data_IF_227848257745
#
_entry.id   IF_227848257745
#
_cell.length_a   1.000
_cell.length_b   1.000
_cell.length_c   1.000
_cell.angle_alpha   90.00
_cell.angle_beta   90.00
_cell.angle_gamma   90.00
#
_symmetry.space_group_name_H-M   'P 1'
#
loop_
_entity.id
_entity.type
_entity.pdbx_description
1 polymer ?
#
# COMPACT_ATOMS: atom_id res chain seq x y z
N UNK A 1 -16.39 1.15 -20.44
CA UNK A 1 -16.92 1.46 -18.87
C UNK A 1 -15.46 1.53 -17.78
N UNK A 2 -15.71 2.57 -17.20
CA UNK A 2 -15.14 2.19 -15.81
C UNK A 2 -15.76 1.24 -14.88
N UNK A 3 -14.53 0.10 -14.42
CA UNK A 3 -14.84 -0.51 -13.82
C UNK A 3 -13.99 -0.11 -11.95
N UNK A 4 -15.25 -0.39 -11.16
CA UNK A 4 -14.54 -0.01 -9.70
C UNK A 4 -14.66 -1.52 -8.78
N UNK A 5 -13.42 -1.70 -8.58
CA UNK A 5 -13.59 -2.55 -7.58
C UNK A 5 -12.96 -2.64 -6.42
N UNK A 6 -14.22 -3.37 -5.76
CA UNK A 6 -14.55 -3.01 -4.36
C UNK A 6 -13.99 -4.41 -3.66
N UNK A 7 -13.62 -4.05 -2.39
CA UNK A 7 -13.55 -4.83 -1.04
C UNK A 7 -15.07 -6.01 -1.55
N UNK A 8 -14.66 -7.19 -0.98
CA UNK A 8 -15.68 -8.16 -0.79
C UNK A 8 -16.47 -7.79 0.55
N UNK A 9 -17.80 -7.23 0.79
CA UNK A 9 -18.67 -7.19 1.77
C UNK A 9 -18.17 -8.81 2.54
N UNK A 10 -18.46 -8.42 4.11
CA UNK A 10 -18.13 -9.80 5.40
C UNK A 10 -17.12 -10.68 4.85
N UNK A 11 -16.02 -10.15 4.16
CA UNK A 11 -15.11 -11.08 4.18
C UNK A 11 -15.16 -12.55 4.65
N UNK A 12 -15.27 -12.69 6.06
CA UNK A 12 -15.83 -13.71 6.84
C UNK A 12 -16.52 -14.88 6.16
N UNK A 13 -17.39 -14.39 5.89
CA UNK A 13 -18.89 -15.12 5.78
C UNK A 13 -18.65 -15.69 4.01
N UNK A 14 -18.10 -14.47 3.02
CA UNK A 14 -17.41 -15.38 1.73
C UNK A 14 -16.50 -16.33 1.77
N UNK A 15 -15.66 -16.42 2.86
CA UNK A 15 -14.54 -17.36 3.12
C UNK A 15 -15.38 -18.59 3.12
N UNK A 16 -16.23 -18.29 4.52
CA UNK A 16 -16.64 -19.56 4.71
C UNK A 16 -17.71 -20.29 3.39
N UNK A 17 -18.40 -19.36 2.97
CA UNK A 17 -19.61 -20.18 1.63
C UNK A 17 -18.96 -20.51 0.64
N UNK A 18 -17.80 -20.08 0.11
CA UNK A 18 -16.87 -20.91 -0.53
C UNK A 18 -16.18 -21.85 -0.43
N UNK A 19 -15.75 -21.84 0.91
CA UNK A 19 -14.91 -23.11 1.27
C UNK A 19 -16.10 -24.35 1.32
N UNK A 20 -17.46 -24.31 2.35
CA UNK A 20 -18.23 -25.04 2.23
C UNK A 20 -18.77 -25.60 0.89
N UNK A 21 -18.68 -24.89 -0.53
CA UNK A 21 -19.11 -25.30 -1.63
C UNK A 21 -17.97 -25.76 -2.29
N UNK A 22 -16.62 -25.88 -1.83
CA UNK A 22 -15.62 -26.65 -2.33
C UNK A 22 -15.72 -27.60 -2.35
N UNK A 23 -15.47 -28.17 -0.47
CA UNK A 23 -16.21 -29.34 0.46
C UNK A 23 -17.24 -30.33 0.28
N UNK A 24 -18.64 -29.52 -0.21
CA UNK A 24 -19.35 -30.50 -1.06
C UNK A 24 -19.23 -30.83 -2.00
N UNK A 25 -18.79 -30.13 -3.21
CA UNK A 25 -18.21 -30.37 -4.72
C UNK A 25 -17.22 -31.42 -4.69
N UNK A 26 -16.04 -32.10 -3.22
CA UNK A 26 -15.17 -33.65 -2.93
C UNK A 26 -16.12 -33.85 -1.90
N UNK A 27 -17.58 -34.05 -1.92
CA UNK A 27 -18.25 -34.93 -1.53
C UNK A 27 -18.45 -34.70 0.03
N UNK A 28 -17.42 -33.89 0.71
CA UNK A 28 -17.68 -33.92 2.35
C UNK A 28 -19.29 -32.74 2.75
N UNK A 29 -19.47 -33.36 3.40
CA UNK A 29 -20.98 -32.52 3.84
C UNK A 29 -20.77 -32.21 5.51
N UNK A 30 -20.90 -30.54 5.33
CA UNK A 30 -21.20 -30.22 6.61
C UNK A 30 -22.38 -30.03 6.96
N UNK A 31 -22.58 -31.27 8.16
CA UNK A 31 -24.23 -31.30 8.76
C UNK A 31 -24.41 -30.09 9.96
N UNK A 32 -23.91 -29.65 10.60
CA UNK A 32 -23.48 -28.30 11.86
C UNK A 32 -23.49 -27.08 11.51
N UNK A 33 -23.61 -25.92 12.07
CA UNK A 33 -23.93 -24.55 11.51
C UNK A 33 -22.19 -24.69 12.34
N UNK A 34 -21.36 -23.97 11.29
CA UNK A 34 -20.59 -23.01 11.46
C UNK A 34 -20.44 -22.13 12.47
N UNK A 35 -19.41 -22.44 13.62
CA UNK A 35 -19.51 -21.60 14.93
C UNK A 35 -17.63 -21.14 14.92
N UNK A 36 -17.56 -19.85 15.08
CA UNK A 36 -16.46 -19.20 15.58
C UNK A 36 -15.84 -19.73 16.91
N UNK A 37 -14.70 -19.99 17.23
CA UNK A 37 -14.47 -20.97 18.78
C UNK A 37 -13.16 -20.33 18.88
N UNK A 38 -13.30 -19.79 19.88
CA UNK A 38 -12.32 -18.88 20.54
C UNK A 38 -10.74 -19.59 21.09
N UNK A 39 -11.18 -20.77 20.91
CA UNK A 39 -10.64 -22.09 21.94
C UNK A 39 -9.80 -22.58 21.49
N UNK A 40 -7.97 -22.15 21.84
CA UNK A 40 -6.88 -22.71 21.46
C UNK A 40 -6.45 -24.27 21.66
N UNK A 41 -7.64 -25.30 22.12
CA UNK A 41 -7.10 -26.72 22.30
C UNK A 41 -8.27 -27.40 20.53
N UNK A 42 -7.80 -26.68 19.27
CA UNK A 42 -8.13 -27.30 18.49
C UNK A 42 -6.69 -27.73 17.37
N UNK A 43 -7.44 -29.13 16.84
CA UNK A 43 -6.07 -29.86 16.04
C UNK A 43 -6.52 -28.88 15.15
N UNK A 44 -5.13 -28.39 14.15
CA UNK A 44 -5.04 -27.96 13.33
C UNK A 44 -4.50 -28.79 12.05
N UNK A 45 -5.98 -28.74 11.34
CA UNK A 45 -6.18 -29.81 9.89
C UNK A 45 -5.17 -29.46 8.71
N UNK A 46 -5.15 -27.86 8.50
CA UNK A 46 -4.47 -27.27 7.44
C UNK A 46 -4.12 -25.88 7.77
N UNK A 47 -2.62 -25.62 7.05
CA UNK A 47 -2.17 -24.29 7.11
C UNK A 47 -1.77 -23.66 5.78
N UNK A 48 -2.20 -23.02 5.17
CA UNK A 48 -2.03 -22.14 4.28
C UNK A 48 -1.24 -20.79 4.10
N UNK A 49 0.26 -20.60 3.62
CA UNK A 49 1.00 -19.48 4.23
C UNK A 49 0.98 -18.81 3.19
N UNK A 50 0.73 -17.37 3.06
CA UNK A 50 0.59 -16.30 2.13
C UNK A 50 1.87 -16.03 0.81
N UNK A 51 2.25 -15.63 -0.06
CA UNK A 51 3.55 -15.18 -0.55
C UNK A 51 3.87 -14.83 0.66
N UNK A 52 5.61 -14.37 -0.23
CA UNK A 52 6.45 -13.46 0.48
C UNK A 52 5.86 -11.73 0.64
N UNK A 53 6.60 -11.67 1.48
CA UNK A 53 6.31 -9.66 1.35
C UNK A 53 6.38 -9.04 0.72
N UNK A 54 7.60 -9.51 -0.33
CA UNK A 54 7.86 -8.90 -1.43
C UNK A 54 7.18 -9.24 -2.75
N UNK A 55 6.48 -9.82 -2.89
CA UNK A 55 5.19 -10.24 -3.66
C UNK A 55 4.07 -9.16 -3.32
N UNK A 56 4.08 -8.79 -1.64
CA UNK A 56 2.58 -8.59 -1.72
C UNK A 56 2.89 -7.12 -2.06
N UNK A 57 4.10 -6.66 -1.79
CA UNK A 57 4.04 -5.47 -1.78
C UNK A 57 4.72 -4.91 -3.34
N UNK A 58 4.64 -6.05 -3.83
CA UNK A 58 5.02 -5.77 -5.40
C UNK A 58 3.77 -5.63 -6.52
N UNK A 59 2.69 -6.48 -5.77
CA UNK A 59 1.13 -5.98 -6.08
C UNK A 59 0.76 -4.84 -5.40
N UNK A 60 1.05 -4.45 -3.98
CA UNK A 60 0.34 -3.55 -3.48
C UNK A 60 0.98 -2.26 -4.44
N UNK A 61 2.23 -1.94 -5.25
CA UNK A 61 2.56 -0.70 -5.67
C UNK A 61 2.45 -0.84 -6.79
N UNK A 62 2.17 -1.98 -7.67
CA UNK A 62 1.80 -2.20 -9.25
C UNK A 62 0.88 -1.90 -9.17
N UNK A 63 -0.58 -2.10 -8.62
CA UNK A 63 -1.79 -2.16 -8.28
C UNK A 63 -2.32 -1.12 -7.85
N UNK A 64 -1.64 -0.69 -6.68
CA UNK A 64 -2.06 0.75 -5.71
C UNK A 64 -3.29 0.09 -5.19
N UNK A 65 -3.22 -1.26 -4.58
CA UNK A 65 -4.66 -1.97 -3.90
C UNK A 65 -4.61 -1.40 -2.60
N UNK A 66 -5.52 -0.15 -2.37
CA UNK A 66 -6.15 0.21 -0.93
C UNK A 66 -6.12 -0.91 -0.22
N UNK A 67 -6.84 -2.00 -0.37
CA UNK A 67 -6.87 -2.98 0.84
C UNK A 67 -5.83 -3.71 1.70
N UNK A 68 -4.33 -3.86 0.33
CA UNK A 68 -2.91 -4.20 0.91
C UNK A 68 -2.39 -3.32 1.61
N UNK A 69 -3.04 -1.44 1.67
CA UNK A 69 -2.44 -0.42 2.37
C UNK A 69 -2.71 -0.70 3.96
N UNK A 70 -4.28 -0.92 3.76
CA UNK A 70 -4.63 -0.86 4.83
C UNK A 70 -4.66 -2.49 5.92
N UNK A 71 -4.71 -3.73 5.21
CA UNK A 71 -3.73 -4.76 5.62
C UNK A 71 -2.60 -5.19 6.48
N UNK A 72 -1.65 -4.35 5.16
CA UNK A 72 -0.12 -4.31 5.64
C UNK A 72 -0.28 -3.37 7.29
N UNK A 73 -0.62 -1.88 7.33
CA UNK A 73 -0.92 -1.23 8.41
C UNK A 73 -1.34 -2.15 9.70
N UNK A 74 -2.50 -2.62 10.05
CA UNK A 74 -3.07 -2.99 10.56
C UNK A 74 -2.03 -4.08 11.06
N UNK A 75 -1.43 -4.93 10.12
CA UNK A 75 -0.12 -5.57 10.61
C UNK A 75 0.46 -5.75 11.15
N UNK A 76 1.23 -4.29 10.74
CA UNK A 76 2.00 -3.81 11.48
C UNK A 76 1.83 -4.00 12.67
N UNK A 77 0.66 -2.63 13.37
CA UNK A 77 -0.06 -2.67 14.93
C UNK A 77 -0.24 -3.90 15.14
N UNK A 78 -0.57 -4.89 14.91
CA UNK A 78 -0.68 -5.97 15.68
C UNK A 78 0.47 -6.62 15.92
N UNK A 79 1.68 -6.65 14.97
CA UNK A 79 3.30 -7.20 15.59
C UNK A 79 3.41 -6.35 16.52
N UNK A 80 3.51 -4.86 16.50
CA UNK A 80 3.77 -3.90 17.37
C UNK A 80 3.13 -3.70 19.06
N UNK A 81 2.17 -3.30 18.61
CA UNK A 81 1.41 -3.72 19.98
C UNK A 81 0.49 -3.85 20.25
N UNK A 82 0.32 -4.66 19.74
CA UNK A 82 -1.07 -6.22 20.19
C UNK A 82 -2.33 -5.76 19.52
N UNK A 83 -2.29 -4.62 18.85
CA UNK A 83 -4.09 -3.95 18.22
C UNK A 83 -3.68 -3.98 17.12
N UNK A 84 -4.45 -4.69 16.18
CA UNK A 84 -5.01 -4.77 14.56
C UNK A 84 -5.60 -3.87 13.93
N UNK A 85 -5.43 -2.71 14.49
CA UNK A 85 -6.60 -1.58 14.03
C UNK A 85 -5.65 0.06 13.10
N UNK A 86 -6.25 0.31 12.17
CA UNK A 86 -5.96 1.44 11.39
C UNK A 86 -5.53 2.56 12.53
N UNK A 87 -6.10 3.32 13.55
CA UNK A 87 -5.38 4.09 14.40
C UNK A 87 -4.34 3.70 14.83
N UNK A 88 -4.19 2.59 15.38
CA UNK A 88 -2.80 1.55 16.03
C UNK A 88 -1.61 1.76 15.02
N UNK A 89 -2.09 1.45 14.06
CA UNK A 89 -0.88 1.51 12.85
C UNK A 89 -0.61 3.19 12.24
N UNK A 90 -1.42 3.71 12.41
CA UNK A 90 -1.00 5.42 12.05
C UNK A 90 -0.41 6.08 13.84
N UNK A 91 -0.81 5.39 14.54
CA UNK A 91 -0.10 6.35 15.38
C UNK A 91 1.38 5.46 15.77
N UNK A 92 1.51 4.20 15.39
CA UNK A 92 2.98 3.60 15.28
C UNK A 92 4.17 4.17 14.20
N UNK A 93 3.10 4.53 12.83
CA UNK A 93 4.07 4.88 11.69
C UNK A 93 4.59 5.89 11.84
N UNK A 94 3.51 7.26 12.80
CA UNK A 94 4.07 8.70 12.79
C UNK A 94 5.29 8.61 13.85
N UNK A 95 4.69 7.67 14.91
CA UNK A 95 5.78 7.53 15.57
C UNK A 95 7.22 7.24 15.26
N UNK A 96 7.32 6.17 14.37
CA UNK A 96 8.28 5.27 13.80
C UNK A 96 9.32 6.44 12.86
N UNK A 97 8.43 7.32 11.99
CA UNK A 97 9.05 8.66 11.20
C UNK A 97 9.25 9.97 12.12
N UNK A 98 8.80 10.04 13.00
CA UNK A 98 9.09 11.28 13.83
C UNK A 98 10.95 10.90 14.51
N UNK A 99 10.56 9.45 15.06
CA UNK A 99 12.01 9.08 15.66
C UNK A 99 13.47 9.28 14.31
N UNK A 100 12.89 9.33 13.10
CA UNK A 100 14.02 9.54 11.78
C UNK A 100 13.99 10.50 11.51
N UNK A 101 13.52 11.70 12.17
CA UNK A 101 13.59 13.30 11.28
C UNK A 101 12.57 14.03 10.90
N UNK A 102 11.28 13.20 10.82
CA UNK A 102 10.04 13.71 9.90
C UNK A 102 9.38 14.28 10.98
N UNK A 103 9.16 15.52 10.50
CA UNK A 103 8.83 16.69 11.53
C UNK A 103 7.12 15.72 11.59
N UNK A 104 6.48 16.20 13.20
CA UNK A 104 5.15 15.75 13.15
C UNK A 104 4.09 16.29 12.61
N UNK A 105 4.43 17.48 12.04
CA UNK A 105 3.52 18.23 11.26
C UNK A 105 3.46 17.95 9.52
N UNK A 106 4.61 17.22 8.97
CA UNK A 106 5.02 16.86 8.04
C UNK A 106 4.16 15.82 7.59
N UNK A 107 3.69 14.50 8.58
CA UNK A 107 3.34 13.61 7.87
C UNK A 107 1.87 13.22 8.90
N UNK A 108 0.54 13.73 8.22
CA UNK A 108 -0.56 13.05 8.61
C UNK A 108 -1.04 12.00 8.13
N UNK A 109 -1.17 10.75 8.62
CA UNK A 109 -1.68 9.83 8.22
C UNK A 109 -3.09 9.43 8.93
N UNK A 110 -4.36 9.13 8.18
CA UNK A 110 -5.32 8.80 8.64
C UNK A 110 -5.48 7.32 8.05
N UNK A 111 -4.81 6.95 7.00
CA UNK A 111 -5.01 5.29 6.78
C UNK A 111 -3.78 5.04 6.18
N UNK A 112 -3.78 3.56 5.64
CA UNK A 112 -2.33 3.19 4.73
C UNK A 112 -2.37 3.07 3.43
N UNK A 113 -3.53 3.23 2.99
CA UNK A 113 -3.77 3.50 1.22
C UNK A 113 -3.52 4.41 0.44
N UNK A 114 -3.57 5.46 1.96
CA UNK A 114 -3.53 7.19 1.01
C UNK A 114 -5.10 7.56 0.59
N UNK A 115 -6.26 6.81 0.24
CA UNK A 115 -7.21 7.31 0.10
C UNK A 115 -8.26 8.43 0.27
N UNK A 116 -7.82 8.63 1.81
CA UNK A 116 -8.29 9.61 2.76
C UNK A 116 -7.75 10.78 2.14
N UNK A 117 -8.75 12.71 1.96
CA UNK A 117 -8.46 13.28 1.24
C UNK A 117 -7.96 14.04 2.71
N UNK A 118 -8.12 13.42 3.96
CA UNK A 118 -7.28 13.75 5.38
C UNK A 118 -6.09 13.47 5.31
N UNK A 119 -5.03 13.05 3.96
CA UNK A 119 -4.08 13.07 4.44
C UNK A 119 -3.29 13.96 4.04
N UNK A 120 -1.88 13.89 4.50
CA UNK A 120 -0.68 15.28 4.12
C UNK A 120 0.27 14.51 4.53
N UNK A 121 0.97 15.02 3.14
CA UNK A 121 2.70 14.45 3.38
C UNK A 121 3.28 15.30 2.35
N UNK A 122 4.75 16.18 3.06
CA UNK A 122 5.48 17.07 2.29
C UNK A 122 6.46 15.99 1.04
N UNK A 123 6.86 16.73 0.02
CA UNK A 123 7.72 16.42 -0.39
C UNK A 123 8.96 15.85 0.04
N UNK A 124 9.71 16.72 0.68
CA UNK A 124 10.48 16.08 1.56
C UNK A 124 10.23 14.51 2.40
N UNK A 125 9.18 14.63 3.42
CA UNK A 125 8.65 13.53 3.72
C UNK A 125 9.30 12.67 2.88
N UNK A 126 8.50 12.13 1.73
CA UNK A 126 8.71 11.06 1.19
C UNK A 126 10.51 11.05 0.65
N UNK A 127 11.21 12.09 0.09
CA UNK A 127 12.11 11.86 0.28
C UNK A 127 12.96 11.19 0.99
N UNK A 128 12.49 11.88 2.38
CA UNK A 128 13.46 10.81 3.44
C UNK A 128 13.20 9.30 3.39
N UNK A 129 11.68 9.37 2.94
CA UNK A 129 11.64 7.75 3.41
C UNK A 129 11.94 6.76 2.54
N UNK A 130 12.34 7.37 0.81
CA UNK A 130 12.08 7.08 -0.01
C UNK A 130 14.41 6.79 0.19
N UNK A 131 14.90 7.83 0.66
CA UNK A 131 16.80 8.10 1.38
C UNK A 131 16.11 6.54 1.66
N UNK A 132 15.81 6.37 3.00
CA UNK A 132 15.92 5.82 4.21
C UNK A 132 16.13 4.27 3.59
N UNK A 133 15.03 3.76 2.58
CA UNK A 133 14.24 2.72 1.67
C UNK A 133 15.88 2.30 1.14
N UNK A 134 16.38 3.44 0.53
CA UNK A 134 17.50 2.86 -0.34
C UNK A 134 18.83 2.21 0.33
N UNK A 135 18.87 2.92 1.96
CA UNK A 135 19.75 2.00 2.39
C UNK A 135 19.24 0.34 3.29
N UNK A 136 18.57 -0.32 2.81
CA UNK A 136 17.84 -1.20 3.36
C UNK A 136 18.30 -2.54 2.37
N UNK A 137 18.44 -3.77 3.88
CA UNK A 137 18.80 -5.06 2.86
C UNK A 137 17.55 -5.54 1.90
N UNK A 138 16.35 -5.05 2.24
CA UNK A 138 15.05 -5.16 1.15
C UNK A 138 14.83 -4.07 -0.28
N UNK A 139 16.00 -2.93 -0.34
CA UNK A 139 15.56 -2.49 -1.26
C UNK A 139 15.52 -2.32 -2.67
N UNK A 140 16.20 -4.07 -2.54
CA UNK A 140 16.42 -4.34 -4.17
C UNK A 140 14.83 -4.86 -4.79
N UNK A 141 14.11 -5.91 -3.92
CA UNK A 141 13.08 -6.18 -3.81
C UNK A 141 11.60 -4.67 -4.17
N UNK A 142 12.01 -3.77 -2.90
CA UNK A 142 11.26 -2.60 -2.87
C UNK A 142 11.44 -1.72 -4.45
N UNK A 143 12.47 -1.54 -4.88
CA UNK A 143 12.39 -1.07 -6.32
C UNK A 143 12.07 -1.47 -7.18
N UNK A 144 11.89 -2.82 -7.54
CA UNK A 144 11.56 -3.72 -8.58
C UNK A 144 9.94 -3.80 -8.14
N UNK A 145 9.49 -3.11 -6.99
CA UNK A 145 7.72 -2.94 -7.01
C UNK A 145 7.42 -1.58 -7.79
N UNK A 146 8.16 -0.51 -7.87
CA UNK A 146 7.78 0.50 -8.01
C UNK A 146 7.33 0.32 -9.87
N UNK A 147 6.06 0.85 -10.17
CA UNK A 147 5.50 0.96 -11.45
C UNK A 147 6.32 1.71 -12.58
N UNK A 148 7.08 1.58 -13.62
CA UNK A 148 7.13 2.60 -14.75
C UNK A 148 5.91 3.32 -15.25
N UNK A 149 6.60 4.72 -14.68
CA UNK A 149 5.66 5.65 -15.17
C UNK A 149 6.92 7.27 -15.92
N UNK A 150 6.76 7.35 -16.91
CA UNK A 150 7.30 8.31 -17.55
C UNK A 150 8.92 7.60 -17.50
N UNK A 151 9.07 6.48 -18.00
CA UNK A 151 9.81 5.70 -17.89
C UNK A 151 11.16 5.62 -16.75
N UNK A 152 10.09 5.96 -15.86
CA UNK A 152 10.93 6.29 -14.23
C UNK A 152 10.46 5.54 -13.64
N UNK A 153 11.03 4.87 -12.46
CA UNK A 153 10.40 3.64 -11.55
C UNK A 153 9.80 5.09 -10.59
N UNK A 154 8.20 4.68 -10.82
CA UNK A 154 7.50 6.35 -9.51
C UNK A 154 6.04 5.61 -9.22
N UNK A 155 5.88 5.48 -8.54
CA UNK A 155 4.40 5.36 -7.56
C UNK A 155 3.61 6.85 -8.05
N UNK A 156 2.42 6.37 -8.57
CA UNK A 156 1.29 7.01 -8.95
C UNK A 156 0.50 7.16 -7.47
N UNK A 157 -0.07 8.55 -7.43
CA UNK A 157 -1.32 8.87 -6.41
C UNK A 157 -1.87 9.74 -7.34
N UNK A 158 -3.59 9.40 -6.87
CA UNK A 158 -4.62 10.26 -7.45
C UNK A 158 -5.85 9.97 -6.52
N UNK A 159 -6.34 11.05 -6.08
CA UNK A 159 -7.65 11.30 -5.38
C UNK A 159 -8.57 12.57 -6.39
N UNK A 160 -9.21 13.46 -6.05
CA UNK A 160 -10.02 14.44 -6.79
C UNK A 160 -9.22 15.52 -6.29
N UNK A 161 -9.12 16.60 -7.16
CA UNK A 161 -7.99 17.88 -7.37
C UNK A 161 -6.47 17.28 -6.74
N UNK A 162 -6.01 16.28 -6.78
CA UNK A 162 -4.53 16.17 -6.80
C UNK A 162 -4.08 14.93 -6.92
N UNK A 163 -2.68 15.24 -7.72
CA UNK A 163 -1.59 14.31 -8.24
C UNK A 163 -0.90 14.24 -7.90
N UNK A 164 0.22 13.26 -7.79
CA UNK A 164 1.70 12.73 -7.41
C UNK A 164 2.59 11.64 -8.18
N UNK A 165 3.65 11.88 -8.17
CA UNK A 165 4.54 10.93 -8.16
C UNK A 165 5.53 10.75 -7.51
N UNK A 166 6.40 9.88 -6.92
CA UNK A 166 7.29 10.19 -6.22
C UNK A 166 7.86 8.47 -6.41
N UNK A 167 9.26 8.35 -6.27
CA UNK A 167 10.02 7.15 -6.53
C UNK A 167 11.75 7.07 -6.61
N UNK A 168 12.25 6.66 -7.79
CA UNK A 168 13.59 6.87 -8.41
C UNK A 168 13.41 6.77 -9.86
N UNK A 169 14.97 7.33 -10.17
CA UNK A 169 14.93 7.22 -11.52
C UNK A 169 16.51 7.67 -11.86
N UNK A 170 17.34 6.87 -12.57
CA UNK A 170 18.66 6.95 -12.94
C UNK A 170 18.67 7.27 -14.56
N UNK A 171 19.74 8.42 -14.63
CA UNK A 171 19.69 9.33 -16.20
C UNK A 171 20.95 8.13 -16.97
N UNK A 172 20.74 8.43 -17.85
CA UNK A 172 21.96 7.55 -18.88
C UNK A 172 23.20 8.05 -18.66
N UNK A 173 23.50 8.96 -17.89
CA UNK A 173 24.92 9.45 -17.04
C UNK A 173 25.07 8.25 -15.76
N UNK A 174 23.95 7.98 -15.22
CA UNK A 174 24.30 7.03 -14.30
C UNK A 174 24.18 7.96 -12.99
N UNK A 175 23.50 9.09 -13.15
CA UNK A 175 23.35 9.88 -11.91
C UNK A 175 21.54 9.37 -11.41
N UNK A 176 21.38 9.33 -10.25
CA UNK A 176 20.03 8.81 -9.58
C UNK A 176 19.80 9.82 -8.57
N UNK A 177 18.41 10.15 -9.13
CA UNK A 177 17.50 11.08 -8.18
C UNK A 177 16.27 10.28 -7.43
N UNK A 178 15.85 10.68 -6.23
CA UNK A 178 14.89 10.81 -5.62
C UNK A 178 13.79 11.66 -6.02
N UNK A 179 12.78 11.37 -6.46
CA UNK A 179 11.36 12.20 -7.06
C UNK A 179 10.12 11.82 -6.46
N UNK A 180 10.06 12.94 -5.48
CA UNK A 180 8.85 13.18 -5.10
C UNK A 180 8.05 14.76 -5.87
N UNK A 181 7.12 14.38 -6.38
CA UNK A 181 6.05 15.68 -6.66
C UNK A 181 4.69 15.50 -6.26
N UNK A 182 4.13 16.82 -6.21
CA UNK A 182 2.85 16.84 -5.51
C UNK A 182 2.22 17.98 -6.32
N UNK A 183 0.89 18.08 -6.97
CA UNK A 183 0.26 18.94 -6.93
C UNK A 183 -1.38 18.51 -6.58
N UNK A 184 -1.57 20.03 -5.81
CA UNK A 184 -2.79 19.89 -5.46
C UNK A 184 -4.02 21.09 -5.60
N UNK A 185 -4.95 20.75 -5.87
CA UNK A 185 -5.67 21.80 -6.13
C UNK A 185 -5.81 22.36 -7.54
N UNK A 186 -5.32 21.44 -8.46
CA UNK A 186 -4.96 21.72 -10.07
C UNK A 186 -6.27 22.17 -10.69
N UNK A 187 -6.66 22.74 -11.69
CA UNK A 187 -7.55 23.26 -12.55
C UNK A 187 -7.14 22.11 -13.77
N UNK A 188 -7.95 21.86 -14.40
CA UNK A 188 -8.41 21.16 -15.67
C UNK A 188 -8.72 19.64 -15.05
N UNK A 189 -8.58 18.57 -16.45
CA UNK A 189 -7.93 17.14 -16.25
C UNK A 189 -6.96 16.73 -15.84
N UNK A 190 -7.01 15.72 -15.12
CA UNK A 190 -6.24 14.31 -14.50
C UNK A 190 -4.97 14.39 -15.08
N UNK A 191 -5.53 13.94 -16.95
CA UNK A 191 -4.67 13.68 -17.77
C UNK A 191 -3.38 15.12 -18.52
N UNK A 192 -4.02 16.02 -18.29
CA UNK A 192 -3.62 17.21 -18.74
C UNK A 192 -2.31 17.77 -17.86
N UNK A 193 -3.07 17.38 -15.89
CA UNK A 193 -1.95 18.03 -15.29
C UNK A 193 -0.55 16.58 -14.97
N UNK A 194 -1.14 15.66 -15.41
CA UNK A 194 -0.13 14.32 -15.95
C UNK A 194 1.15 14.84 -16.55
N UNK A 195 0.76 15.10 -18.34
CA UNK A 195 1.72 15.90 -19.19
C UNK A 195 2.44 16.40 -18.52
N UNK A 196 1.85 17.63 -17.82
CA UNK A 196 3.04 18.71 -17.84
C UNK A 196 3.87 18.61 -16.36
N UNK A 197 3.54 17.37 -15.58
CA UNK A 197 3.96 17.06 -14.37
C UNK A 197 5.23 16.03 -15.17
N UNK A 198 4.81 15.48 -16.13
CA UNK A 198 6.02 14.26 -16.85
C UNK A 198 6.99 15.58 -18.15
N UNK A 199 6.54 16.27 -18.64
CA UNK A 199 7.19 17.49 -19.12
C UNK A 199 8.72 18.28 -18.25
N UNK A 200 8.07 18.26 -17.06
CA UNK A 200 8.87 18.92 -15.86
C UNK A 200 9.91 18.07 -15.84
N UNK A 201 9.62 16.60 -15.42
CA UNK A 201 10.65 15.24 -15.26
C UNK A 201 11.48 14.86 -16.02
N UNK A 202 10.92 15.10 -17.60
CA UNK A 202 12.12 14.73 -19.16
C UNK A 202 13.01 15.80 -18.70
N UNK A 203 13.20 16.97 -17.93
CA UNK A 203 14.55 17.71 -17.95
C UNK A 203 15.52 16.55 -16.95
N UNK A 204 14.96 15.67 -16.65
CA UNK A 204 16.27 15.09 -15.65
C UNK A 204 17.06 13.70 -16.73
N UNK A 205 16.01 13.47 -17.92
CA UNK A 205 16.33 12.22 -18.61
C UNK A 205 17.78 12.75 -19.10
#
# INVERSE_FOLDING_TARGET
>A
SFTISGAMPNPFQVLQQSLERRLQASGITIKNEVVVSSNNQEQVLHSYASPNMDSLVYWFMQKSINLYGEALLKTLAQQKNGIGSTDAGVQWMRKYWQERGIDVNALRMVDGSGLSPLNRNTAYTQITALEFASRQTWFSAYLQSFPINNQMQLKSGTIQGAKAYCGYYTNASGTTYLISFLVNNYNGSASAITRKMFTVLDVLK
#
